data_IF_990405215860
#
_entry.id   IF_990405215860
#
_cell.length_a   1.000
_cell.length_b   1.000
_cell.length_c   1.000
_cell.angle_alpha   90.00
_cell.angle_beta   90.00
_cell.angle_gamma   90.00
#
_symmetry.space_group_name_H-M   'P 1'
#
loop_
_entity.id
_entity.type
_entity.pdbx_description
1 polymer ?
#
# COMPACT_ATOMS: atom_id res chain seq x y z
N UNK A 1 16.55 -28.56 -14.96
CA UNK A 1 16.61 -27.16 -15.05
C UNK A 1 14.99 -26.75 -15.23
N UNK A 2 14.43 -27.84 -15.49
CA UNK A 2 12.76 -28.00 -14.89
C UNK A 2 12.12 -28.09 -13.63
N UNK A 3 12.71 -28.59 -12.78
CA UNK A 3 12.29 -28.64 -11.17
C UNK A 3 12.37 -27.30 -10.53
N UNK A 4 13.68 -26.35 -10.75
CA UNK A 4 13.55 -25.19 -10.66
C UNK A 4 12.65 -24.02 -11.02
N UNK A 5 11.99 -24.08 -12.14
CA UNK A 5 11.16 -23.70 -12.73
C UNK A 5 9.89 -23.36 -11.95
N UNK A 6 9.39 -25.14 -11.49
CA UNK A 6 8.13 -25.29 -10.95
C UNK A 6 8.13 -24.61 -9.24
N UNK A 7 9.48 -24.81 -8.97
CA UNK A 7 9.83 -24.59 -7.19
C UNK A 7 9.10 -22.91 -6.86
N UNK A 8 10.25 -21.97 -8.09
CA UNK A 8 9.76 -20.50 -7.66
C UNK A 8 7.93 -20.22 -7.86
N UNK A 9 7.47 -21.03 -9.49
CA UNK A 9 5.97 -20.95 -9.05
C UNK A 9 5.13 -21.09 -8.48
N UNK A 10 5.48 -22.08 -7.24
CA UNK A 10 5.01 -22.40 -6.02
C UNK A 10 4.97 -21.67 -4.73
N UNK A 11 6.02 -21.15 -4.84
CA UNK A 11 6.83 -19.92 -4.24
C UNK A 11 6.11 -18.34 -4.57
N UNK A 12 5.96 -18.31 -5.57
CA UNK A 12 5.30 -17.20 -5.99
C UNK A 12 3.78 -17.17 -6.08
N UNK A 13 3.14 -18.57 -6.15
CA UNK A 13 1.54 -18.81 -5.82
C UNK A 13 1.37 -18.48 -4.44
N UNK A 14 2.23 -18.89 -3.25
CA UNK A 14 1.84 -18.96 -1.84
C UNK A 14 2.55 -17.92 -1.43
N UNK A 15 3.29 -17.07 -2.05
CA UNK A 15 3.35 -15.17 -1.62
C UNK A 15 2.16 -14.52 -2.36
N UNK A 16 1.85 -14.65 -3.01
CA UNK A 16 0.60 -14.19 -3.72
C UNK A 16 -0.71 -14.93 -2.85
N UNK A 17 -1.14 -16.09 -2.39
CA UNK A 17 -2.03 -16.59 -1.09
C UNK A 17 -2.27 -15.92 0.09
N UNK A 18 -0.64 -15.43 0.21
CA UNK A 18 -0.56 -15.07 1.80
C UNK A 18 -1.11 -13.28 1.40
N UNK A 19 -0.84 -12.94 0.64
CA UNK A 19 -0.92 -11.56 0.42
C UNK A 19 -2.41 -10.95 0.42
N UNK A 20 -2.91 -12.10 0.02
CA UNK A 20 -4.47 -12.05 -0.32
C UNK A 20 -5.42 -12.21 1.25
N UNK A 21 -4.36 -13.18 2.17
CA UNK A 21 -5.23 -13.35 3.42
C UNK A 21 -4.96 -12.38 4.48
N UNK A 22 -3.87 -11.57 4.28
CA UNK A 22 -3.27 -10.40 4.92
C UNK A 22 -4.07 -8.95 5.07
N UNK A 23 -4.89 -9.12 4.05
CA UNK A 23 -5.56 -7.80 3.88
C UNK A 23 -7.13 -8.16 4.42
N UNK A 24 -7.56 -8.91 4.78
CA UNK A 24 -8.69 -9.63 5.57
C UNK A 24 -9.04 -9.66 7.12
N UNK A 25 -8.25 -9.04 7.55
CA UNK A 25 -7.98 -9.74 9.03
C UNK A 25 -7.49 -8.52 10.09
N UNK A 26 -6.88 -7.09 9.58
CA UNK A 26 -6.15 -6.26 10.18
C UNK A 26 -6.87 -5.38 10.32
N UNK A 27 -7.58 -4.38 11.58
CA UNK A 27 -7.99 -3.29 12.04
C UNK A 27 -7.01 -1.83 11.13
N UNK A 28 -6.92 -2.11 9.64
CA UNK A 28 -6.51 -0.90 9.49
C UNK A 28 -7.50 0.06 8.66
N UNK A 29 -6.97 1.53 9.35
CA UNK A 29 -7.60 2.38 9.19
C UNK A 29 -7.37 2.63 7.27
N UNK A 30 -8.87 2.72 6.59
CA UNK A 30 -9.03 3.05 5.24
C UNK A 30 -9.36 4.14 5.18
N UNK A 31 -8.69 5.01 4.12
CA UNK A 31 -8.66 6.89 3.97
C UNK A 31 -9.07 6.90 2.49
N UNK A 32 -9.72 7.69 2.08
CA UNK A 32 -9.32 8.58 0.88
C UNK A 32 -8.53 9.37 0.75
N UNK A 33 -8.11 9.61 -0.15
CA UNK A 33 -7.30 11.35 -0.65
C UNK A 33 -8.43 12.60 -0.70
N UNK A 34 -8.40 13.02 0.52
CA UNK A 34 -9.10 13.99 0.23
C UNK A 34 -8.31 15.71 -0.45
N UNK A 35 -9.12 16.51 -1.65
CA UNK A 35 -8.77 17.33 -2.17
C UNK A 35 -8.08 18.69 -1.33
N UNK A 36 -8.14 18.70 -0.05
CA UNK A 36 -7.93 19.90 0.65
C UNK A 36 -7.08 19.49 1.58
N UNK A 37 -5.92 20.22 2.19
CA UNK A 37 -4.71 19.25 3.15
C UNK A 37 -5.29 19.55 4.42
N UNK A 38 -5.02 18.50 5.19
CA UNK A 38 -4.38 18.52 6.03
C UNK A 38 -5.65 19.17 7.63
N UNK A 39 -6.93 18.66 7.16
CA UNK A 39 -7.43 18.15 8.85
C UNK A 39 -8.45 17.36 8.55
N UNK A 40 -7.74 16.47 10.02
CA UNK A 40 -8.87 14.86 10.03
C UNK A 40 -9.41 15.34 11.13
N UNK A 41 -10.37 14.50 10.86
CA UNK A 41 -11.82 14.27 11.45
C UNK A 41 -11.79 12.90 11.89
N UNK A 42 -11.23 12.52 12.84
CA UNK A 42 -11.38 11.04 13.57
C UNK A 42 -12.75 10.78 13.29
N UNK A 43 -13.31 10.25 12.22
CA UNK A 43 -14.83 9.68 12.53
C UNK A 43 -14.41 8.36 12.67
N UNK A 44 -14.25 7.74 14.20
CA UNK A 44 -14.62 6.43 14.79
C UNK A 44 -16.00 6.18 14.82
N UNK A 45 -16.57 5.45 13.53
CA UNK A 45 -17.74 4.89 13.72
C UNK A 45 -17.29 3.84 13.26
N UNK A 46 -17.28 2.36 14.02
CA UNK A 46 -17.83 1.03 13.82
C UNK A 46 -18.95 0.59 13.62
N UNK A 47 -20.23 1.02 12.58
CA UNK A 47 -21.09 0.47 12.08
C UNK A 47 -21.38 -0.78 11.57
N UNK A 48 -21.13 -1.62 11.65
CA UNK A 48 -21.61 -3.05 10.78
C UNK A 48 -23.27 -3.32 10.69
N UNK A 49 -23.23 -2.89 9.56
CA UNK A 49 -24.17 -2.82 8.84
C UNK A 49 -24.16 -2.95 7.54
N UNK A 50 -23.63 -3.30 6.28
CA UNK A 50 -23.78 -3.33 4.85
C UNK A 50 -23.08 -4.43 4.55
N UNK A 51 -23.72 -5.61 4.47
CA UNK A 51 -23.08 -7.21 3.87
C UNK A 51 -23.25 -6.38 2.06
N UNK A 52 -22.01 -5.77 1.57
CA UNK A 52 -21.88 -5.81 0.25
C UNK A 52 -20.97 -6.57 -0.09
N UNK A 53 -21.34 -7.99 -0.75
CA UNK A 53 -21.00 -8.72 -1.73
C UNK A 53 -19.18 -8.18 -2.05
N UNK A 54 -17.84 -8.58 -1.31
CA UNK A 54 -16.73 -7.96 -2.22
C UNK A 54 -16.58 -8.27 -3.60
N UNK A 55 -16.86 -7.16 -3.96
CA UNK A 55 -16.71 -7.74 -5.72
C UNK A 55 -15.15 -7.86 -5.65
N UNK A 56 -14.78 -9.22 -5.64
CA UNK A 56 -13.23 -9.80 -5.84
C UNK A 56 -12.55 -8.97 -7.47
N UNK A 57 -11.49 -8.46 -6.56
CA UNK A 57 -11.10 -7.22 -7.35
C UNK A 57 -9.83 -8.14 -7.76
N UNK A 58 -9.67 -8.29 -9.13
CA UNK A 58 -8.76 -9.07 -9.60
C UNK A 58 -7.59 -8.37 -9.42
N UNK A 59 -6.23 -8.41 -8.88
CA UNK A 59 -4.94 -7.81 -8.62
C UNK A 59 -3.99 -8.52 -10.17
N UNK A 60 -3.60 -7.17 -10.81
CA UNK A 60 -3.28 -7.03 -11.98
C UNK A 60 -1.78 -6.58 -11.83
N UNK A 61 -0.60 -7.35 -12.28
CA UNK A 61 0.96 -7.47 -11.96
C UNK A 61 1.14 -7.44 -10.58
N UNK A 62 2.45 -7.46 -10.25
CA UNK A 62 2.75 -7.27 -9.27
C UNK A 62 3.05 -6.14 -7.94
N UNK A 63 3.22 -6.79 -7.03
CA UNK A 63 3.46 -4.90 -5.70
C UNK A 63 4.52 -4.80 -5.99
N UNK A 64 4.69 -3.36 -6.16
CA UNK A 64 5.61 -2.52 -5.70
C UNK A 64 6.00 -1.82 -4.60
N UNK A 65 7.09 -1.91 -4.39
CA UNK A 65 7.97 -1.60 -3.12
C UNK A 65 8.28 -0.15 -2.87
N UNK A 66 8.15 0.76 -2.08
CA UNK A 66 8.81 1.94 -2.01
C UNK A 66 9.04 2.23 -0.72
N UNK A 67 10.53 2.30 -0.25
CA UNK A 67 11.06 1.91 0.75
C UNK A 67 11.78 3.41 1.41
N UNK A 68 11.31 3.36 2.86
CA UNK A 68 11.65 5.10 3.27
C UNK A 68 12.22 5.07 4.35
N UNK A 69 13.35 6.64 4.79
CA UNK A 69 14.40 6.38 5.66
C UNK A 69 13.55 6.47 7.40
N UNK A 70 14.54 6.50 8.31
CA UNK A 70 13.91 6.54 9.59
C UNK A 70 12.66 7.49 10.07
N UNK A 71 12.03 6.85 10.67
CA UNK A 71 10.92 8.41 11.60
C UNK A 71 10.64 9.26 10.17
N UNK A 72 10.46 9.25 9.10
CA UNK A 72 10.47 9.92 7.70
C UNK A 72 9.27 9.55 6.74
N UNK A 73 9.02 10.08 5.92
CA UNK A 73 8.18 9.36 4.65
C UNK A 73 8.79 10.24 3.30
N UNK A 74 10.16 9.94 3.41
CA UNK A 74 11.56 10.50 2.54
C UNK A 74 12.15 9.15 2.08
N UNK A 75 11.73 9.05 0.92
CA UNK A 75 12.53 7.87 0.26
C UNK A 75 13.40 7.60 0.26
N UNK A 76 14.37 6.09 0.86
CA UNK A 76 15.72 5.87 0.55
C UNK A 76 16.20 6.89 -0.24
N UNK A 77 15.96 6.07 -1.30
CA UNK A 77 15.98 7.08 -3.09
C UNK A 77 15.21 7.23 -3.79
N UNK A 78 15.20 8.14 -3.98
CA UNK A 78 14.08 9.36 -4.75
C UNK A 78 13.92 8.54 -6.65
N UNK A 79 14.93 7.51 -6.55
CA UNK A 79 14.99 6.85 -8.38
C UNK A 79 13.88 5.88 -8.20
N UNK A 80 13.44 5.90 -7.04
CA UNK A 80 11.81 4.80 -7.01
C UNK A 80 11.14 5.16 -7.79
N UNK A 81 11.18 6.86 -7.56
CA UNK A 81 9.83 7.38 -8.01
C UNK A 81 9.26 7.06 -9.27
N UNK A 82 10.72 6.60 -10.35
CA UNK A 82 10.47 6.64 -11.61
C UNK A 82 9.57 5.21 -11.79
N UNK A 83 9.21 4.19 -11.08
CA UNK A 83 8.26 2.96 -11.13
C UNK A 83 7.04 3.89 -10.99
N UNK A 84 6.64 5.42 -9.98
CA UNK A 84 5.35 5.22 -10.31
C UNK A 84 4.59 5.97 -11.82
N UNK A 85 5.69 6.63 -12.54
CA UNK A 85 5.45 7.03 -13.98
C UNK A 85 4.63 5.84 -14.56
N UNK A 86 5.35 4.85 -14.52
CA UNK A 86 5.28 3.35 -15.29
C UNK A 86 3.51 3.15 -14.87
N UNK A 87 3.30 2.84 -13.27
CA UNK A 87 2.42 2.52 -12.22
C UNK A 87 1.12 3.73 -13.29
N UNK A 88 1.45 5.20 -13.03
CA UNK A 88 0.38 5.93 -13.37
C UNK A 88 0.19 5.55 -14.78
N UNK A 89 0.78 4.98 -15.78
CA UNK A 89 0.34 5.11 -17.24
C UNK A 89 -0.50 3.96 -17.34
N UNK A 90 -0.11 3.18 -17.16
CA UNK A 90 -0.71 1.92 -16.78
C UNK A 90 -2.58 1.73 -16.26
N UNK A 91 -2.36 2.71 -15.45
CA UNK A 91 -3.27 2.78 -14.02
C UNK A 91 -4.67 3.80 -14.76
N UNK A 92 -3.86 4.74 -15.94
CA UNK A 92 -4.85 5.36 -16.74
C UNK A 92 -5.11 5.20 -18.27
N UNK A 93 -4.07 3.89 -18.93
CA UNK A 93 -4.53 3.36 -20.32
C UNK A 93 -5.62 2.31 -19.78
N UNK A 94 -5.93 1.60 -18.27
CA UNK A 94 -6.67 0.22 -18.30
C UNK A 94 -7.38 0.73 -17.35
N UNK A 95 -7.53 2.22 -17.13
CA UNK A 95 -8.55 2.48 -16.28
C UNK A 95 -8.75 1.41 -14.50
N UNK A 96 -7.44 1.58 -13.93
CA UNK A 96 -7.61 0.45 -13.02
C UNK A 96 -7.46 1.19 -11.90
N UNK A 97 -7.75 0.65 -10.52
CA UNK A 97 -7.64 0.88 -9.28
C UNK A 97 -6.23 0.91 -8.71
N UNK A 98 -6.02 1.37 -7.70
CA UNK A 98 -4.42 1.78 -7.60
C UNK A 98 -4.83 1.31 -5.39
N UNK A 99 -4.27 0.23 -5.16
CA UNK A 99 -4.42 0.12 -3.49
C UNK A 99 -2.89 0.71 -2.91
N UNK A 100 -2.63 1.22 -2.32
CA UNK A 100 -1.46 1.67 -1.29
C UNK A 100 -1.72 1.59 0.06
N UNK A 101 -0.73 0.75 0.15
CA UNK A 101 -0.46 0.45 2.18
C UNK A 101 0.50 1.02 2.39
N UNK A 102 0.71 1.58 3.16
CA UNK A 102 1.74 2.02 3.93
C UNK A 102 2.05 1.82 5.24
N UNK A 103 3.95 1.29 5.58
CA UNK A 103 3.81 0.33 6.83
C UNK A 103 4.72 1.56 7.59
N UNK A 104 5.33 1.06 8.94
CA UNK A 104 6.61 1.70 9.99
C UNK A 104 6.82 0.38 10.59
N UNK A 105 8.31 0.40 10.46
CA UNK A 105 8.97 -0.85 11.44
C UNK A 105 8.06 -0.58 12.76
N UNK A 106 7.83 -1.77 13.54
CA UNK A 106 7.42 -1.87 14.86
C UNK A 106 8.88 -1.65 15.88
N UNK A 107 10.07 -1.56 15.52
CA UNK A 107 11.19 -1.90 16.42
C UNK A 107 11.21 -0.47 17.08
N UNK A 108 10.95 0.53 16.30
CA UNK A 108 11.36 1.68 16.53
C UNK A 108 9.84 3.28 17.07
N UNK A 109 9.43 3.81 17.91
CA UNK A 109 8.90 4.40 17.60
C UNK A 109 8.08 3.65 18.63
N UNK A 110 6.33 4.47 18.99
CA UNK A 110 5.03 3.79 19.43
C UNK A 110 4.08 4.14 18.91
N UNK A 111 3.00 2.97 18.91
CA UNK A 111 1.83 2.65 17.75
C UNK A 111 1.62 3.87 17.48
N UNK A 112 1.02 5.13 17.75
CA UNK A 112 0.72 6.08 17.54
C UNK A 112 1.83 7.18 16.88
N UNK A 113 2.87 6.93 16.84
CA UNK A 113 4.19 7.31 15.88
C UNK A 113 4.19 6.63 14.40
N UNK A 114 3.94 5.40 14.86
CA UNK A 114 3.89 4.25 13.62
C UNK A 114 2.74 4.62 12.91
N UNK A 115 1.67 4.92 13.01
CA UNK A 115 0.76 4.88 12.44
C UNK A 115 0.43 6.03 12.01
N UNK A 116 1.11 7.41 12.61
CA UNK A 116 0.93 8.34 11.78
C UNK A 116 2.08 8.60 11.17
N UNK A 117 3.18 7.63 10.51
CA UNK A 117 3.81 7.54 9.62
C UNK A 117 3.44 6.26 8.57
N UNK A 118 3.25 5.40 8.68
CA UNK A 118 2.36 4.89 8.21
C UNK A 118 1.46 5.61 7.08
N UNK A 119 0.60 6.43 7.37
CA UNK A 119 -0.43 7.08 7.29
C UNK A 119 0.22 8.20 6.13
N UNK A 120 1.16 8.54 6.41
CA UNK A 120 1.56 9.97 5.67
C UNK A 120 2.79 9.32 4.60
N UNK A 121 3.53 8.19 4.83
CA UNK A 121 4.06 7.46 3.74
C UNK A 121 2.85 6.98 2.42
N UNK A 122 1.74 6.44 2.49
CA UNK A 122 0.72 6.05 1.64
C UNK A 122 0.33 7.53 1.08
N UNK A 123 0.19 8.32 1.96
CA UNK A 123 -0.39 9.25 1.47
C UNK A 123 0.64 10.13 0.78
N UNK A 124 2.01 10.21 1.31
CA UNK A 124 2.95 10.73 -0.13
C UNK A 124 2.86 10.41 -1.43
N UNK A 125 2.84 8.73 -1.65
CA UNK A 125 2.94 8.09 -3.02
C UNK A 125 1.48 8.36 -3.67
N UNK A 126 0.68 8.37 -2.87
CA UNK A 126 -0.92 8.85 -3.02
C UNK A 126 -0.96 10.15 -3.84
N UNK A 127 0.16 11.28 -3.17
CA UNK A 127 -0.05 12.39 -3.74
C UNK A 127 1.12 12.35 -5.16
N UNK A 128 1.88 11.60 -5.08
CA UNK A 128 3.25 11.68 -6.15
C UNK A 128 2.00 10.44 -7.72
N UNK A 129 1.25 9.86 -7.43
CA UNK A 129 0.49 9.17 -8.31
C UNK A 129 -0.62 10.22 -9.03
N UNK A 130 -1.17 11.08 -8.28
CA UNK A 130 -1.99 11.93 -8.48
C UNK A 130 -1.76 13.35 -9.29
N UNK A 131 -0.13 13.60 -8.66
CA UNK A 131 0.63 14.86 -9.86
C UNK A 131 0.84 14.27 -10.94
N UNK A 132 0.90 12.84 -11.27
CA UNK A 132 1.22 12.02 -12.67
C UNK A 132 -0.54 12.04 -13.79
N UNK A 133 -1.45 12.27 -12.95
CA UNK A 133 -2.91 12.36 -13.44
C UNK A 133 -3.89 11.29 -12.90
N UNK A 134 -3.05 10.40 -12.15
CA UNK A 134 -4.38 9.26 -11.84
C UNK A 134 -5.45 10.27 -10.76
N UNK A 135 -6.68 9.81 -10.98
CA UNK A 135 -7.49 10.22 -10.72
C UNK A 135 -7.73 9.99 -9.23
N UNK A 136 -8.26 10.53 -8.52
CA UNK A 136 -8.17 10.32 -6.87
C UNK A 136 -9.02 9.50 -6.04
N UNK A 137 -10.57 9.48 -7.28
CA UNK A 137 -11.14 8.56 -6.77
C UNK A 137 -10.92 6.97 -7.26
N UNK A 138 -9.62 6.73 -7.82
CA UNK A 138 -9.17 5.47 -8.17
C UNK A 138 -7.70 4.65 -7.40
N UNK A 139 -8.12 5.79 -6.37
CA UNK A 139 -6.72 5.42 -4.92
C UNK A 139 -7.42 5.39 -3.75
N UNK A 140 -6.99 4.11 -3.56
CA UNK A 140 -6.76 3.81 -2.28
C UNK A 140 -6.11 3.50 -1.25
N UNK A 141 -5.68 4.31 0.02
CA UNK A 141 -5.06 4.44 0.43
C UNK A 141 -5.22 3.64 1.96
N UNK A 142 -4.56 3.13 2.33
CA UNK A 142 -4.47 2.07 4.05
C UNK A 142 -3.21 2.63 4.91
N UNK A 143 -3.16 2.73 6.07
CA UNK A 143 -2.24 2.75 7.05
C UNK A 143 -2.04 1.38 7.67
N UNK A 144 -1.13 0.87 7.89
CA UNK A 144 -1.07 -0.58 8.23
C UNK A 144 -0.49 -0.27 9.61
N UNK A 145 0.24 1.06 10.49
CA UNK A 145 1.00 1.57 11.67
C UNK A 145 2.53 0.55 11.59
N UNK A 146 3.10 0.05 12.83
CA UNK A 146 4.03 -0.75 12.80
C UNK A 146 3.98 -2.26 12.36
N UNK A 147 5.26 -2.87 11.72
CA UNK A 147 4.85 -3.95 11.31
C UNK A 147 6.68 -4.33 11.47
N UNK A 148 6.21 -5.74 11.67
CA UNK A 148 7.24 -6.71 12.40
C UNK A 148 7.52 -7.80 10.87
N UNK A 149 7.46 -7.70 9.77
CA UNK A 149 6.96 -8.72 8.91
C UNK A 149 8.31 -9.11 8.08
N UNK A 150 9.26 -7.94 7.67
CA UNK A 150 10.50 -8.14 6.87
C UNK A 150 11.43 -8.24 7.59
N UNK A 151 12.89 -9.13 7.25
CA UNK A 151 14.18 -8.25 7.72
C UNK A 151 15.19 -8.73 6.46
N UNK A 152 15.81 -7.47 6.67
CA UNK A 152 16.01 -6.90 8.08
C UNK A 152 14.94 -5.91 8.45
N UNK A 153 15.10 -5.13 10.07
CA UNK A 153 13.73 -4.75 10.40
C UNK A 153 13.63 -3.31 9.46
N UNK A 154 14.34 -2.48 8.81
CA UNK A 154 14.49 -1.40 8.18
C UNK A 154 13.17 -1.69 6.87
N UNK A 155 13.31 -3.16 6.14
CA UNK A 155 12.39 -3.41 5.43
C UNK A 155 11.07 -3.28 5.83
N UNK A 156 11.05 -3.28 6.72
CA UNK A 156 9.28 -2.57 7.17
C UNK A 156 8.95 -1.10 7.07
N UNK A 157 9.75 -0.24 6.54
CA UNK A 157 9.11 1.18 6.24
C UNK A 157 9.26 1.09 5.26
N UNK A 158 7.74 0.88 4.08
CA UNK A 158 7.74 0.60 3.01
C UNK A 158 6.28 1.36 2.68
N UNK A 159 6.35 1.24 1.75
CA UNK A 159 4.36 1.45 0.83
C UNK A 159 4.44 0.78 -0.36
N UNK A 160 3.49 -0.01 -0.11
CA UNK A 160 2.91 -0.91 -1.25
C UNK A 160 1.85 -0.66 -2.35
N UNK A 161 2.05 -0.65 -3.46
CA UNK A 161 1.21 -0.11 -4.43
C UNK A 161 0.84 -1.45 -5.25
N UNK A 162 0.01 -1.79 -5.61
CA UNK A 162 -0.91 -2.65 -5.90
C UNK A 162 -2.24 -2.28 -6.78
N UNK A 163 -1.97 -2.52 -8.50
CA UNK A 163 -3.10 -2.18 -9.13
C UNK A 163 -4.52 -3.62 -9.38
N UNK A 164 -5.65 -2.76 -9.25
CA UNK A 164 -6.69 -4.10 -9.36
C UNK A 164 -7.78 -3.48 -10.44
N UNK A 165 -8.47 -4.29 -11.08
CA UNK A 165 -9.31 -4.13 -11.69
C UNK A 165 -11.21 -4.02 -11.01
#
# INVERSE_FOLDING_TARGET
QLDQCKNKNEENASLSKNYRNDYRGLNSLRFRMSAEGANYDEEANADSSLESNPKESITIGVPVFFYFKLNSNHLVDESQLSNLDEIAKLAISESLNISISGSADNATGNERVNQKLSKSRAQYIGQELVSRGVSREKIMAVSRGGIDKYTPIEANRLTVVVLSR
#
